data_IF_103567319588
#
_entry.id   IF_103567319588
#
_cell.length_a   1.000
_cell.length_b   1.000
_cell.length_c   1.000
_cell.angle_alpha   90.00
_cell.angle_beta   90.00
_cell.angle_gamma   90.00
#
_symmetry.space_group_name_H-M   'P 1'
#
loop_
_entity.id
_entity.type
_entity.pdbx_description
1 polymer ?
#
# COMPACT_ATOMS: atom_id res chain seq x y z
N UNK A 1 -5.10 21.14 1.30
CA UNK A 1 -4.67 19.99 0.84
C UNK A 1 -3.04 19.87 0.11
N UNK A 2 -2.20 18.99 0.88
CA UNK A 2 -0.67 18.50 0.63
C UNK A 2 -0.85 17.21 0.02
N UNK A 3 0.17 17.02 -1.25
CA UNK A 3 0.39 15.66 -2.18
C UNK A 3 2.25 15.43 -1.51
N UNK A 4 2.21 14.31 -0.58
CA UNK A 4 3.53 14.53 -0.20
C UNK A 4 3.83 12.83 -1.09
N UNK A 5 4.88 12.94 -1.63
CA UNK A 5 5.51 11.87 -2.23
C UNK A 5 6.37 11.44 -1.32
N UNK A 6 6.66 9.70 -1.37
CA UNK A 6 7.90 9.54 -0.55
C UNK A 6 8.83 8.59 -1.29
N UNK A 7 10.06 7.90 -1.44
CA UNK A 7 9.92 7.13 -1.84
C UNK A 7 11.48 6.74 -1.24
N UNK A 8 11.45 5.11 -1.46
CA UNK A 8 12.05 4.27 -0.46
C UNK A 8 12.83 3.37 -1.10
N UNK A 9 13.88 2.60 -1.14
CA UNK A 9 14.61 1.39 -1.91
C UNK A 9 13.62 -0.41 -1.35
N UNK A 10 13.18 -0.34 -0.02
CA UNK A 10 12.63 -1.48 0.22
C UNK A 10 11.40 -0.63 1.13
N UNK A 11 10.56 -2.03 1.59
CA UNK A 11 9.45 -1.89 1.83
C UNK A 11 9.43 -1.05 3.38
N UNK A 12 9.96 -1.77 3.94
CA UNK A 12 10.42 -1.23 5.44
C UNK A 12 11.26 0.62 6.00
N UNK A 13 12.24 0.82 4.60
CA UNK A 13 12.42 2.07 4.29
C UNK A 13 10.89 3.20 4.35
N UNK A 14 10.11 2.89 3.18
CA UNK A 14 9.63 3.64 2.82
C UNK A 14 8.58 3.57 4.13
N UNK A 15 7.96 2.08 4.72
CA UNK A 15 7.21 2.71 6.22
C UNK A 15 7.89 3.55 7.28
N UNK A 16 9.00 3.16 7.31
CA UNK A 16 9.90 4.23 8.51
C UNK A 16 9.68 5.91 8.04
N UNK A 17 9.59 5.78 7.06
CA UNK A 17 9.93 7.57 6.07
C UNK A 17 8.37 7.97 6.54
N UNK A 18 7.30 6.77 6.08
CA UNK A 18 5.91 7.49 5.52
C UNK A 18 5.24 7.56 7.49
N UNK A 19 5.86 6.38 8.43
CA UNK A 19 6.08 7.49 10.14
C UNK A 19 6.50 8.44 10.01
N UNK A 20 7.78 9.19 9.53
CA UNK A 20 8.52 10.29 10.46
C UNK A 20 7.63 11.36 9.64
N UNK A 21 7.31 11.15 8.18
CA UNK A 21 6.22 12.51 7.11
C UNK A 21 5.11 12.69 7.80
N UNK A 22 4.19 11.33 8.22
CA UNK A 22 2.73 11.43 8.58
C UNK A 22 3.22 12.15 10.40
N UNK A 23 4.11 11.60 11.08
CA UNK A 23 3.98 12.60 12.47
C UNK A 23 4.19 14.39 12.32
N UNK A 24 4.94 14.87 11.36
CA UNK A 24 5.67 15.77 10.88
C UNK A 24 4.65 16.81 9.62
N UNK A 25 4.06 16.10 8.97
CA UNK A 25 3.02 16.39 7.89
C UNK A 25 1.67 16.33 7.69
N UNK A 26 1.68 15.39 8.34
CA UNK A 26 0.03 14.93 8.80
C UNK A 26 -0.97 15.85 9.46
N UNK A 27 -2.26 15.59 9.04
CA UNK A 27 -3.42 16.70 9.98
C UNK A 27 -3.94 15.83 10.82
N UNK A 28 -4.44 16.35 12.15
CA UNK A 28 -5.63 15.71 13.03
C UNK A 28 -6.42 15.65 12.34
N UNK A 29 -7.45 14.50 12.29
CA UNK A 29 -9.07 14.22 12.13
C UNK A 29 -9.58 13.51 13.34
N UNK A 30 -10.82 14.26 13.95
CA UNK A 30 -11.35 13.32 14.39
C UNK A 30 -12.17 11.64 13.61
N UNK A 31 -12.23 11.20 14.26
CA UNK A 31 -13.03 9.96 13.75
C UNK A 31 -14.50 10.15 14.07
N UNK A 32 -15.29 10.21 13.29
CA UNK A 32 -16.67 10.38 13.00
C UNK A 32 -17.77 9.27 13.04
N UNK A 33 -17.31 7.99 13.14
CA UNK A 33 -17.86 6.80 13.03
C UNK A 33 -16.79 5.77 12.82
N UNK A 34 -17.01 4.66 13.36
CA UNK A 34 -16.79 3.39 13.65
C UNK A 34 -15.95 2.58 14.96
N UNK A 35 -14.60 1.87 14.49
CA UNK A 35 -14.54 1.38 15.72
C UNK A 35 -13.90 2.37 16.92
N UNK A 36 -13.34 3.38 16.43
CA UNK A 36 -12.56 4.56 16.73
C UNK A 36 -13.54 5.75 17.07
N UNK A 37 -14.55 5.53 16.62
CA UNK A 37 -15.41 6.83 16.87
C UNK A 37 -14.95 8.11 18.13
N UNK A 38 -14.51 9.56 18.17
CA UNK A 38 -14.97 9.94 19.03
C UNK A 38 -12.74 10.39 19.04
N UNK A 39 -11.64 9.33 18.85
CA UNK A 39 -10.84 9.20 18.63
C UNK A 39 -10.02 10.14 17.46
N UNK A 40 -8.71 10.57 17.52
CA UNK A 40 -8.48 11.36 16.40
C UNK A 40 -7.04 10.16 15.50
N UNK A 41 -6.80 10.48 14.11
CA UNK A 41 -6.16 9.89 13.53
C UNK A 41 -4.98 10.91 12.75
N UNK A 42 -3.65 11.14 12.86
CA UNK A 42 -2.86 11.77 11.83
C UNK A 42 -2.97 10.93 10.68
N UNK A 43 -3.24 12.34 9.66
CA UNK A 43 -3.56 11.85 8.33
C UNK A 43 -2.96 12.15 6.96
N UNK A 44 -2.37 11.46 5.86
CA UNK A 44 -2.48 12.57 4.93
C UNK A 44 -3.64 12.62 3.84
N UNK A 45 -3.72 14.16 3.63
CA UNK A 45 -4.45 14.19 2.69
C UNK A 45 -4.75 13.09 1.30
N UNK A 46 -3.16 13.66 0.88
CA UNK A 46 -2.87 12.66 -0.03
C UNK A 46 -0.82 12.35 -0.33
N UNK A 47 -0.70 11.04 -0.09
CA UNK A 47 0.37 10.29 -0.45
C UNK A 47 0.56 9.53 -1.59
N UNK A 48 1.54 9.47 -2.09
CA UNK A 48 2.27 8.77 -3.30
C UNK A 48 3.69 7.80 -2.29
N UNK A 49 3.88 6.84 -2.58
CA UNK A 49 4.71 5.82 -2.18
C UNK A 49 5.59 5.54 -3.02
N UNK A 50 6.56 5.31 -3.55
CA UNK A 50 7.26 4.81 -4.90
C UNK A 50 8.34 3.85 -4.31
N UNK A 51 8.35 2.29 -3.94
CA UNK A 51 9.51 1.16 -3.58
C UNK A 51 9.95 0.74 -4.54
N UNK A 52 11.21 0.93 -4.80
CA UNK A 52 12.00 0.69 -6.00
C UNK A 52 12.55 -0.95 -5.70
N UNK A 53 13.09 -1.35 -4.90
CA UNK A 53 13.35 -2.74 -4.69
C UNK A 53 12.53 -3.37 -3.86
N UNK A 54 10.99 -3.85 -3.93
CA UNK A 54 9.98 -4.02 -2.89
C UNK A 54 10.29 -5.51 -2.32
N UNK A 55 11.30 -6.06 -3.44
CA UNK A 55 11.08 -7.67 -3.37
C UNK A 55 12.01 -7.82 -2.16
N UNK A 56 13.25 -7.07 -1.39
CA UNK A 56 13.76 -7.06 -0.58
C UNK A 56 13.57 -7.68 0.77
N UNK A 57 14.40 -8.62 0.90
CA UNK A 57 13.78 -9.44 2.10
C UNK A 57 14.52 -8.66 3.68
N UNK A 58 14.31 -9.20 4.64
CA UNK A 58 12.64 -9.20 5.08
C UNK A 58 11.64 -8.38 4.44
N UNK A 59 10.22 -8.98 4.14
CA UNK A 59 9.31 -8.02 3.89
C UNK A 59 8.53 -7.77 5.28
N UNK A 60 8.92 -8.58 6.28
CA UNK A 60 8.08 -7.91 7.33
C UNK A 60 8.94 -6.40 8.22
N UNK A 61 8.17 -5.32 8.72
CA UNK A 61 8.70 -4.55 9.05
C UNK A 61 8.74 -4.19 10.46
N UNK A 62 9.18 -3.74 10.95
CA UNK A 62 9.82 -3.21 12.61
C UNK A 62 10.94 -2.49 12.92
N UNK A 63 9.77 -1.69 13.80
CA UNK A 63 11.07 -1.09 14.86
C UNK A 63 11.13 -1.28 16.38
N UNK A 64 11.52 -0.95 17.36
CA UNK A 64 11.73 -1.58 18.91
C UNK A 64 10.51 -1.42 19.35
N UNK A 65 9.93 -0.78 19.24
CA UNK A 65 8.36 -0.81 19.87
C UNK A 65 7.30 -1.47 19.08
N UNK A 66 7.57 -1.09 17.68
CA UNK A 66 6.33 -1.13 16.62
C UNK A 66 6.82 -2.71 16.17
N UNK A 67 5.87 -4.02 16.04
CA UNK A 67 6.22 -5.03 15.56
C UNK A 67 4.81 -5.21 14.44
N UNK A 68 4.86 -4.44 13.79
CA UNK A 68 2.99 -4.87 13.32
C UNK A 68 2.80 -6.35 12.55
N UNK A 69 3.75 -6.75 11.88
CA UNK A 69 3.62 -7.76 11.13
C UNK A 69 4.70 -8.79 10.91
N UNK A 70 4.49 -10.09 10.39
CA UNK A 70 5.97 -11.18 10.78
C UNK A 70 6.06 -11.44 9.32
N UNK A 71 7.20 -12.83 9.09
CA UNK A 71 6.97 -12.92 7.46
C UNK A 71 6.15 -14.07 7.70
N UNK A 72 5.41 -14.98 8.62
CA UNK A 72 4.58 -15.64 8.35
C UNK A 72 3.37 -15.10 8.17
N UNK A 73 3.15 -14.18 8.83
CA UNK A 73 1.44 -13.45 9.05
C UNK A 73 1.27 -12.82 7.31
N UNK A 74 2.92 -12.43 7.00
CA UNK A 74 2.30 -11.87 5.30
C UNK A 74 2.12 -13.21 4.60
N UNK A 75 2.58 -14.12 4.88
CA UNK A 75 2.60 -15.38 3.79
C UNK A 75 0.77 -15.75 4.05
N UNK A 76 0.62 -15.71 5.48
CA UNK A 76 -0.99 -16.09 5.67
C UNK A 76 -1.70 -14.94 4.95
N UNK A 77 -1.30 -13.70 4.81
CA UNK A 77 -2.45 -13.02 4.32
C UNK A 77 -2.40 -13.00 3.01
N UNK A 78 -1.09 -12.96 2.21
CA UNK A 78 -1.01 -13.63 0.88
C UNK A 78 -2.01 -15.03 0.34
N UNK A 79 -2.17 -16.04 1.08
CA UNK A 79 -2.64 -16.90 0.74
C UNK A 79 -4.58 -16.83 1.35
N UNK A 80 -4.42 -16.48 2.34
CA UNK A 80 -5.93 -16.83 2.69
C UNK A 80 -6.80 -15.28 2.77
N UNK A 81 -6.02 -14.19 2.09
CA UNK A 81 -6.52 -12.70 1.98
C UNK A 81 -6.81 -12.50 0.76
N UNK A 82 -5.35 -12.50 0.12
CA UNK A 82 -5.09 -12.23 -1.39
C UNK A 82 -5.66 -13.04 -2.53
N UNK A 83 -5.69 -14.78 -2.58
CA UNK A 83 -6.17 -15.41 -2.88
C UNK A 83 -6.77 -17.07 -3.38
N UNK A 84 -6.96 -16.59 -1.87
CA UNK A 84 -8.11 -18.07 -1.42
C UNK A 84 -9.73 -17.62 -1.19
N UNK A 85 -10.27 -17.25 -2.25
CA UNK A 85 -11.83 -16.77 -2.03
C UNK A 85 -12.93 -17.73 -1.19
N UNK A 86 -12.85 -19.06 -1.04
CA UNK A 86 -12.85 -20.40 -0.95
C UNK A 86 -13.16 -20.75 0.39
N UNK A 87 -11.92 -20.00 1.32
CA UNK A 87 -11.35 -20.40 2.54
C UNK A 87 -12.05 -19.70 3.50
N UNK A 88 -13.14 -20.15 4.33
CA UNK A 88 -13.81 -19.28 5.50
C UNK A 88 -13.12 -18.68 6.05
N UNK A 89 -13.52 -17.80 7.02
CA UNK A 89 -13.40 -16.55 7.73
C UNK A 89 -13.67 -17.49 9.04
N UNK A 90 -12.82 -18.58 8.90
CA UNK A 90 -13.32 -19.23 10.73
C UNK A 90 -12.81 -18.72 11.76
N UNK A 91 -11.99 -17.17 12.06
CA UNK A 91 -12.18 -16.46 13.30
C UNK A 91 -12.59 -15.34 13.26
N UNK A 92 -13.38 -15.02 12.52
CA UNK A 92 -13.99 -14.11 11.85
C UNK A 92 -12.92 -12.64 11.92
N UNK A 93 -11.74 -12.92 11.64
CA UNK A 93 -10.57 -11.78 11.18
C UNK A 93 -11.36 -10.89 10.55
N UNK A 94 -11.90 -11.32 9.23
CA UNK A 94 -11.86 -10.70 8.27
C UNK A 94 -13.53 -10.33 7.69
N UNK A 95 -14.26 -9.25 8.31
CA UNK A 95 -15.45 -9.50 8.76
C UNK A 95 -16.62 -9.26 7.53
N UNK A 96 -16.09 -8.60 6.58
CA UNK A 96 -17.43 -8.35 5.48
C UNK A 96 -16.53 -8.41 3.93
N UNK A 97 -15.08 -8.74 3.81
CA UNK A 97 -14.53 -9.32 2.24
C UNK A 97 -13.08 -9.69 2.72
N UNK A 98 -12.94 -10.30 1.32
CA UNK A 98 -11.28 -10.88 1.20
C UNK A 98 -11.30 -10.18 0.04
N UNK A 99 -9.95 -10.13 0.03
CA UNK A 99 -9.59 -8.96 -1.36
C UNK A 99 -9.75 -10.51 -2.58
N UNK A 100 -9.58 -11.48 -2.11
CA UNK A 100 -9.41 -12.62 -3.23
C UNK A 100 -10.57 -13.31 -3.62
N UNK A 101 -11.54 -12.64 -3.22
CA UNK A 101 -12.82 -12.77 -4.22
C UNK A 101 -12.89 -11.34 -5.46
N UNK A 102 -11.72 -10.25 -5.90
CA UNK A 102 -11.43 -10.06 -6.82
C UNK A 102 -10.19 -9.98 -7.15
N UNK A 103 -9.51 -10.22 -6.63
CA UNK A 103 -7.75 -10.58 -7.40
C UNK A 103 -7.77 -11.94 -8.06
N UNK A 104 -8.38 -13.41 -7.15
CA UNK A 104 -8.49 -14.43 -7.81
C UNK A 104 -8.66 -15.41 -9.11
N UNK A 105 -9.95 -14.54 -9.69
CA UNK A 105 -10.63 -14.72 -11.01
C UNK A 105 -9.72 -13.80 -11.55
N UNK A 106 -9.25 -12.81 -11.60
CA UNK A 106 -8.43 -11.84 -12.69
C UNK A 106 -7.22 -11.61 -12.42
N UNK A 107 -6.35 -12.38 -11.65
CA UNK A 107 -4.93 -11.55 -11.99
C UNK A 107 -4.12 -12.66 -12.77
N UNK A 108 -4.72 -14.03 -13.38
CA UNK A 108 -4.03 -14.56 -14.41
C UNK A 108 -4.29 -13.81 -15.53
N UNK A 109 -5.80 -13.64 -16.06
CA UNK A 109 -5.70 -13.21 -17.02
C UNK A 109 -5.11 -11.72 -17.22
N UNK A 110 -4.82 -10.94 -16.41
CA UNK A 110 -4.06 -9.30 -16.16
C UNK A 110 -2.65 -10.07 -16.78
N UNK A 111 -2.24 -11.08 -16.31
CA UNK A 111 -0.70 -11.33 -16.50
C UNK A 111 -0.86 -11.91 -18.32
N UNK A 112 -1.67 -12.32 -18.59
CA UNK A 112 -1.96 -13.15 -20.09
C UNK A 112 -1.96 -11.77 -21.15
N UNK A 113 -2.36 -10.64 -20.45
CA UNK A 113 -2.80 -9.67 -20.93
C UNK A 113 -1.31 -8.92 -21.17
N UNK A 114 -1.08 -8.75 -20.35
CA UNK A 114 0.85 -8.37 -19.80
C UNK A 114 1.45 -9.29 -21.02
N UNK A 115 1.65 -10.10 -20.95
CA UNK A 115 2.58 -11.06 -21.79
C UNK A 115 2.46 -11.29 -23.44
N UNK A 116 0.95 -10.80 -23.75
CA UNK A 116 0.57 -10.75 -25.12
C UNK A 116 0.90 -9.46 -25.83
N UNK A 117 0.95 -8.20 -24.76
CA UNK A 117 1.08 -6.54 -24.80
C UNK A 117 2.57 -6.24 -25.03
N UNK A 118 3.35 -7.20 -24.85
CA UNK A 118 4.88 -7.01 -25.36
C UNK A 118 5.21 -5.71 -24.59
N UNK A 119 4.96 -5.57 -23.46
CA UNK A 119 5.17 -4.29 -22.64
C UNK A 119 4.23 -2.89 -23.06
N UNK A 120 3.66 -2.96 -23.98
CA UNK A 120 2.32 -2.03 -24.06
C UNK A 120 0.78 -1.99 -23.67
N UNK A 121 0.88 -3.00 -22.79
CA UNK A 121 -0.87 -3.09 -22.31
C UNK A 121 -1.05 -1.98 -21.15
N UNK A 122 -2.13 -1.73 -21.19
CA UNK A 122 -2.76 -0.90 -20.49
C UNK A 122 -3.93 -0.88 -19.70
N UNK A 123 -4.43 -2.38 -19.85
CA UNK A 123 -5.90 -3.48 -19.62
C UNK A 123 -5.21 -3.78 -17.98
N UNK A 124 -4.25 -4.88 -17.94
CA UNK A 124 -3.96 -5.24 -16.90
C UNK A 124 -4.15 -4.44 -15.50
N UNK A 125 -5.76 -4.55 -14.95
CA UNK A 125 -5.95 -3.64 -13.81
C UNK A 125 -7.31 -4.69 -13.10
N UNK A 126 -6.82 -4.74 -11.68
CA UNK A 126 -7.83 -5.37 -11.05
C UNK A 126 -8.51 -4.55 -10.00
N UNK A 127 -9.84 -3.92 -10.19
CA UNK A 127 -10.57 -3.65 -9.11
C UNK A 127 -11.20 -4.19 -8.34
N UNK A 128 -11.12 -3.27 -7.18
CA UNK A 128 -11.61 -3.90 -5.67
C UNK A 128 -12.96 -3.59 -5.32
N UNK A 129 -13.73 -4.40 -5.33
CA UNK A 129 -15.34 -3.54 -4.64
C UNK A 129 -16.68 -4.20 -5.43
N UNK A 130 -17.82 -3.66 -4.87
CA UNK A 130 -19.31 -3.62 -5.41
C UNK A 130 -19.34 -3.46 -6.63
N UNK A 131 -19.88 -3.53 -7.92
CA UNK A 131 -20.02 -3.04 -8.90
C UNK A 131 -20.99 -1.34 -9.19
N UNK A 132 -20.99 -0.85 -9.91
CA UNK A 132 -21.39 0.07 -9.90
C UNK A 132 -23.07 0.50 -9.75
N UNK A 133 -23.78 -0.82 -9.58
CA UNK A 133 -25.35 -0.78 -9.50
C UNK A 133 -25.42 -1.44 -8.38
N UNK A 134 -24.20 -1.73 -7.56
CA UNK A 134 -25.04 -2.21 -6.27
C UNK A 134 -24.82 -1.05 -4.93
N UNK A 135 -25.82 -0.67 -4.85
CA UNK A 135 -26.02 0.20 -3.59
C UNK A 135 -25.23 0.26 -2.33
N UNK A 136 -25.16 -1.51 -2.15
CA UNK A 136 -23.67 -1.35 -0.46
C UNK A 136 -22.53 -1.52 -1.09
N UNK A 137 -22.34 -0.96 -2.34
CA UNK A 137 -20.81 -0.50 -2.24
C UNK A 137 -20.31 0.78 -1.38
N UNK A 138 -21.17 1.56 -0.96
CA UNK A 138 -20.71 2.21 -0.15
C UNK A 138 -20.51 2.04 1.38
N UNK A 139 -21.48 1.23 1.92
CA UNK A 139 -21.73 0.50 3.03
C UNK A 139 -20.07 0.41 3.95
N UNK A 140 -19.46 -0.85 3.38
CA UNK A 140 -18.48 -0.91 3.26
C UNK A 140 -17.30 -0.92 2.46
N UNK A 141 -16.58 0.02 1.71
CA UNK A 141 -16.28 -0.03 0.61
C UNK A 141 -14.55 -0.69 0.89
N UNK A 142 -14.35 -1.83 0.32
CA UNK A 142 -12.60 -2.24 0.22
C UNK A 142 -11.41 -1.05 0.54
N UNK A 143 -10.76 -1.02 1.42
CA UNK A 143 -9.89 -0.39 1.58
C UNK A 143 -8.52 -0.01 0.47
N UNK A 144 -8.04 -1.37 -0.12
CA UNK A 144 -7.50 -1.08 -1.28
C UNK A 144 -8.61 -1.50 -2.78
N UNK A 145 -8.42 -0.53 -3.37
CA UNK A 145 -9.36 -0.36 -4.57
C UNK A 145 -8.89 -0.54 -6.25
N UNK A 146 -7.72 -0.50 -6.35
CA UNK A 146 -7.30 -1.02 -7.29
C UNK A 146 -5.63 -1.44 -7.25
N UNK A 147 -5.39 -2.55 -8.41
CA UNK A 147 -4.13 -3.07 -8.79
C UNK A 147 -4.12 -2.64 -10.10
N UNK A 148 -3.15 -2.01 -10.42
CA UNK A 148 -2.70 -1.77 -12.30
C UNK A 148 -1.28 -2.56 -11.72
N UNK A 149 -1.21 -3.05 -13.58
CA UNK A 149 0.33 -3.70 -13.72
C UNK A 149 0.96 -3.29 -14.87
N UNK A 150 1.88 -3.22 -15.02
CA UNK A 150 2.92 -2.67 -16.06
C UNK A 150 3.78 -3.77 -16.60
N UNK A 151 4.13 -4.60 -17.41
CA UNK A 151 5.28 -4.99 -17.76
C UNK A 151 6.37 -4.19 -18.80
N UNK A 152 6.98 -3.49 -18.03
CA UNK A 152 8.33 -2.69 -19.35
C UNK A 152 9.79 -3.09 -18.43
N UNK A 153 10.29 -3.45 -20.00
CA UNK A 153 12.37 -3.63 -20.12
C UNK A 153 12.49 -4.96 -19.36
N UNK A 154 10.57 -5.87 -19.01
CA UNK A 154 11.45 -6.99 -18.89
C UNK A 154 11.05 -6.78 -16.92
N UNK A 155 10.41 -5.58 -16.56
CA UNK A 155 10.62 -5.42 -15.18
C UNK A 155 9.14 -5.44 -14.61
N UNK A 156 8.27 -5.65 -14.19
CA UNK A 156 6.70 -5.84 -13.20
C UNK A 156 6.57 -5.63 -12.57
N UNK A 157 5.71 -4.21 -12.63
CA UNK A 157 5.65 -2.78 -11.60
C UNK A 157 3.90 -3.15 -11.12
N UNK A 158 3.93 -2.68 -9.97
CA UNK A 158 2.48 -2.98 -9.46
C UNK A 158 2.12 -0.87 -9.19
N UNK A 159 0.91 -0.42 -9.22
CA UNK A 159 0.33 0.43 -9.26
C UNK A 159 -0.90 0.21 -8.24
N UNK A 160 -1.05 0.64 -7.28
CA UNK A 160 -1.84 0.25 -6.23
C UNK A 160 -2.94 1.75 -5.48
N UNK A 161 -3.91 1.35 -5.32
CA UNK A 161 -4.67 2.76 -4.40
C UNK A 161 -5.07 2.04 -3.81
N UNK A 162 -5.23 2.82 -2.27
CA UNK A 162 -6.07 2.82 -0.88
C UNK A 162 -6.72 3.96 -0.33
N UNK A 163 -8.01 3.84 -0.57
CA UNK A 163 -8.57 4.63 -0.05
C UNK A 163 -8.82 5.56 1.36
N UNK A 164 -8.08 4.18 2.00
CA UNK A 164 -7.97 4.90 3.56
C UNK A 164 -7.01 3.43 4.15
N UNK A 165 -5.59 3.94 5.09
CA UNK A 165 -5.00 3.17 5.14
C UNK A 165 -4.20 3.45 6.52
N UNK A 166 -4.28 2.00 7.00
CA UNK A 166 -3.35 2.28 8.54
C UNK A 166 -2.07 1.80 8.47
N UNK A 167 -1.34 2.67 8.90
CA UNK A 167 -0.29 3.36 8.28
C UNK A 167 1.18 2.36 9.25
N UNK A 168 0.67 2.00 10.52
CA UNK A 168 0.96 0.85 11.40
C UNK A 168 0.95 0.18 11.66
N UNK A 169 -0.31 -0.74 11.56
CA UNK A 169 -0.80 -1.87 11.42
C UNK A 169 -0.60 -2.61 9.73
N UNK A 170 -1.32 -1.95 9.06
CA UNK A 170 -2.37 -2.41 7.54
C UNK A 170 -1.16 -2.59 6.95
N UNK A 171 -0.53 -1.44 6.29
CA UNK A 171 0.75 -0.79 5.78
C UNK A 171 1.38 -2.11 5.32
N UNK A 172 2.21 -2.73 6.10
CA UNK A 172 3.38 -3.54 6.33
C UNK A 172 2.97 -4.58 5.88
N UNK A 173 1.93 -4.94 6.28
CA UNK A 173 0.92 -6.52 5.96
C UNK A 173 0.58 -6.14 4.48
N UNK A 174 -0.19 -5.49 3.94
CA UNK A 174 -0.49 -5.19 2.57
C UNK A 174 0.48 -5.13 1.58
N UNK A 175 1.60 -4.14 1.85
CA UNK A 175 2.68 -4.06 0.65
C UNK A 175 3.22 -5.32 0.88
N UNK A 176 3.54 -6.24 1.98
CA UNK A 176 4.43 -7.56 1.79
C UNK A 176 3.61 -8.72 1.21
N UNK A 177 1.94 -8.96 1.41
CA UNK A 177 1.12 -9.55 0.70
C UNK A 177 1.23 -9.14 -1.17
N UNK A 178 1.14 -7.89 -1.27
CA UNK A 178 1.11 -7.34 -2.46
C UNK A 178 2.24 -7.46 -3.60
N UNK A 179 3.36 -7.47 -2.55
CA UNK A 179 5.00 -7.90 -2.84
C UNK A 179 4.80 -9.20 -3.39
N UNK A 180 4.51 -10.44 -2.37
CA UNK A 180 4.23 -11.61 -3.06
C UNK A 180 3.05 -12.00 -3.80
N UNK A 181 2.03 -11.46 -4.33
CA UNK A 181 1.58 -11.47 -5.43
C UNK A 181 2.14 -11.17 -6.94
N UNK A 182 2.83 -9.73 -6.23
CA UNK A 182 3.71 -9.23 -7.87
C UNK A 182 4.93 -10.67 -8.33
N UNK A 183 5.71 -11.34 -7.10
CA UNK A 183 6.11 -11.97 -7.53
C UNK A 183 5.75 -13.36 -8.81
N UNK A 184 4.41 -13.77 -7.81
CA UNK A 184 3.48 -15.14 -8.29
C UNK A 184 3.27 -14.19 -9.74
N UNK A 185 2.89 -12.87 -10.22
CA UNK A 185 2.55 -12.72 -11.06
C UNK A 185 3.30 -12.75 -12.32
N UNK A 186 4.46 -12.17 -11.80
CA UNK A 186 6.00 -12.47 -12.66
C UNK A 186 6.52 -13.41 -13.05
N UNK A 187 6.41 -14.74 -12.15
CA UNK A 187 6.81 -15.80 -12.36
C UNK A 187 5.66 -16.69 -13.54
N UNK A 188 4.52 -16.47 -13.56
CA UNK A 188 3.24 -16.51 -14.17
C UNK A 188 3.51 -15.89 -15.65
N UNK A 189 3.79 -15.25 -15.73
CA UNK A 189 4.26 -14.27 -16.91
C UNK A 189 5.50 -14.86 -18.09
N UNK A 190 6.48 -14.91 -16.75
CA UNK A 190 7.81 -15.52 -17.68
C UNK A 190 7.62 -16.98 -17.68
N UNK A 191 6.63 -17.69 -17.39
CA UNK A 191 6.29 -18.81 -18.16
C UNK A 191 5.51 -18.88 -19.45
N UNK A 192 4.75 -17.54 -19.74
CA UNK A 192 3.85 -17.80 -20.89
C UNK A 192 4.69 -16.64 -21.91
N UNK A 193 5.74 -16.07 -21.64
CA UNK A 193 7.07 -15.69 -22.48
C UNK A 193 8.05 -16.20 -22.87
N UNK A 194 8.81 -16.91 -21.62
CA UNK A 194 9.53 -17.67 -22.32
C UNK A 194 10.74 -17.26 -21.82
N UNK A 195 11.21 -15.84 -20.98
CA UNK A 195 12.21 -14.89 -21.27
C UNK A 195 11.86 -14.50 -18.98
N UNK A 196 13.40 -14.11 -18.84
CA UNK A 196 13.39 -14.10 -17.44
C UNK A 196 12.49 -12.49 -17.12
N UNK A 197 11.67 -12.80 -15.93
CA UNK A 197 10.88 -11.37 -15.94
C UNK A 197 11.32 -10.90 -14.62
N UNK A 198 11.83 -9.83 -13.99
CA UNK A 198 12.17 -9.38 -13.07
C UNK A 198 11.65 -8.18 -12.40
N UNK A 199 11.91 -8.12 -10.97
CA UNK A 199 11.18 -7.75 -10.12
C UNK A 199 11.15 -6.10 -10.41
N UNK A 200 9.80 -4.83 -10.42
CA UNK A 200 9.56 -3.42 -10.84
C UNK A 200 9.46 -3.02 -9.76
N UNK A 201 9.08 -2.09 -9.56
CA UNK A 201 8.57 -0.58 -8.86
C UNK A 201 7.34 -1.36 -8.24
N UNK A 202 6.87 -0.87 -6.35
CA UNK A 202 5.93 -0.97 -6.10
C UNK A 202 5.01 0.14 -6.32
N UNK A 203 4.50 1.05 -6.37
CA UNK A 203 3.83 2.11 -6.43
C UNK A 203 2.77 2.43 -5.86
N UNK A 204 2.13 2.33 -4.53
CA UNK A 204 1.11 2.89 -3.66
C UNK A 204 0.80 4.29 -3.35
N UNK A 205 -0.41 4.76 -3.79
CA UNK A 205 -1.29 5.61 -3.78
C UNK A 205 -2.04 5.91 -3.14
N UNK A 206 -2.94 6.73 -1.00
CA UNK A 206 -3.52 6.65 -0.59
C UNK A 206 -4.05 8.35 -0.62
N UNK A 207 -5.45 8.23 -0.23
CA UNK A 207 -5.99 9.85 0.03
C UNK A 207 -6.50 9.36 1.97
N UNK A 208 -5.76 8.59 2.79
CA UNK A 208 -5.73 8.76 3.78
C UNK A 208 -4.90 7.57 4.63
N UNK A 209 -3.89 8.19 4.67
CA UNK A 209 -3.21 6.90 5.12
C UNK A 209 -2.62 7.49 6.43
N UNK A 210 -2.48 6.80 7.48
CA UNK A 210 -2.58 7.13 8.31
C UNK A 210 -2.04 6.56 9.65
N UNK A 211 -2.25 7.24 11.09
CA UNK A 211 -1.58 6.93 12.40
C UNK A 211 -2.75 7.25 13.37
N UNK A 212 -3.28 6.14 14.17
CA UNK A 212 -4.13 6.14 15.13
C UNK A 212 -3.50 6.82 16.18
N UNK A 213 -3.98 7.17 16.73
CA UNK A 213 -3.73 8.35 18.31
C UNK A 213 -2.73 7.16 19.35
N UNK A 214 -3.57 6.57 19.51
CA UNK A 214 -2.95 5.45 20.87
C UNK A 214 -1.52 4.54 20.06
N UNK A 215 -1.16 5.26 18.89
CA UNK A 215 0.10 4.82 17.89
C UNK A 215 1.12 5.90 18.18
N UNK A 216 0.45 6.85 18.24
CA UNK A 216 1.39 8.59 17.89
C UNK A 216 3.01 8.46 18.90
N UNK A 217 3.02 8.41 19.97
CA UNK A 217 3.79 8.26 21.14
C UNK A 217 4.53 6.94 20.80
N UNK A 218 3.89 5.82 20.34
CA UNK A 218 4.73 4.42 20.12
C UNK A 218 5.88 4.90 18.88
N UNK A 219 5.23 5.56 18.04
CA UNK A 219 5.91 5.92 16.40
C UNK A 219 6.79 6.81 16.79
N UNK A 220 6.21 7.93 17.45
CA UNK A 220 7.57 8.87 17.60
C UNK A 220 8.87 8.45 18.79
N UNK A 221 8.51 7.74 19.54
CA UNK A 221 9.48 6.84 20.31
C UNK A 221 10.37 6.42 19.59
N UNK A 222 9.99 5.62 18.15
CA UNK A 222 10.86 4.58 17.35
C UNK A 222 11.78 5.65 16.49
N UNK A 223 10.90 6.92 15.98
CA UNK A 223 11.79 7.52 14.65
C UNK A 223 12.36 8.84 15.39
N UNK A 224 11.90 8.65 16.62
CA UNK A 224 13.24 10.05 17.09
C UNK A 224 11.93 11.04 17.27
N UNK A 225 12.90 12.72 17.18
CA UNK A 225 11.96 14.20 16.52
C UNK A 225 11.99 14.18 15.11
N UNK A 226 10.64 14.35 14.54
CA UNK A 226 10.85 14.37 13.05
C UNK A 226 9.82 15.95 13.00
N UNK A 227 10.03 16.90 13.85
CA UNK A 227 8.98 17.82 13.91
C UNK A 227 9.57 18.97 12.80
N UNK A 228 11.36 18.78 12.39
CA UNK A 228 11.95 19.15 11.81
C UNK A 228 11.23 19.87 10.78
N UNK A 229 11.14 18.36 9.75
CA UNK A 229 10.99 18.19 8.42
C UNK A 229 9.32 19.18 8.19
N UNK A 230 8.40 19.94 9.22
CA UNK A 230 7.48 20.37 8.60
C UNK A 230 7.92 21.94 8.18
N UNK A 231 9.15 22.08 8.84
CA UNK A 231 10.03 23.91 8.49
C UNK A 231 11.17 23.46 7.55
N UNK A 232 11.67 22.16 7.00
CA UNK A 232 12.74 21.79 6.07
C UNK A 232 12.62 22.26 5.13
N UNK A 233 13.75 22.86 4.45
CA UNK A 233 13.69 22.76 2.71
C UNK A 233 13.66 21.80 1.88
N UNK A 234 13.39 22.13 0.89
CA UNK A 234 12.47 21.19 -0.27
C UNK A 234 14.12 20.00 -0.37
N UNK A 235 15.47 20.63 -0.42
CA UNK A 235 16.23 19.97 -0.44
C UNK A 235 16.42 18.91 0.68
N UNK A 236 16.51 19.42 1.71
CA UNK A 236 16.73 18.87 3.23
C UNK A 236 14.97 17.46 2.87
N UNK A 237 13.80 17.48 2.80
CA UNK A 237 13.15 16.49 2.81
C UNK A 237 13.40 15.41 1.23
N UNK A 238 13.99 16.25 0.11
CA UNK A 238 14.42 15.29 -0.58
C UNK A 238 15.54 14.21 -0.50
N UNK A 239 16.22 14.79 0.39
CA UNK A 239 17.51 14.05 1.41
C UNK A 239 16.84 13.38 1.86
N UNK A 240 15.84 13.21 2.58
CA UNK A 240 14.81 12.22 3.27
C UNK A 240 13.82 11.34 2.75
N UNK A 241 14.10 11.54 1.11
CA UNK A 241 13.22 10.94 0.59
C UNK A 241 11.67 11.42 0.11
N UNK A 242 11.58 12.36 0.64
CA UNK A 242 10.04 12.97 1.12
C UNK A 242 10.24 14.35 0.28
N UNK A 243 8.72 14.53 -0.26
CA UNK A 243 8.86 15.64 -1.51
C UNK A 243 7.51 16.18 -1.11
N UNK A 244 7.34 17.48 -1.03
CA UNK A 244 5.82 17.95 -0.81
C UNK A 244 5.34 18.69 -2.17
N UNK A 245 4.02 18.59 -2.44
CA UNK A 245 3.19 18.84 -3.87
C UNK A 245 2.20 20.47 -3.72
N UNK A 246 2.56 21.35 -3.40
CA UNK A 246 1.23 22.32 -3.05
C UNK A 246 0.07 21.86 -3.81
N UNK A 247 -1.05 21.68 -3.74
CA UNK A 247 -2.03 21.40 -4.22
C UNK A 247 -2.75 23.36 -4.34
N UNK A 248 -2.92 23.70 -5.92
CA UNK A 248 -2.92 25.24 -5.66
C UNK A 248 -2.25 25.94 -6.10
N UNK A 249 -2.45 27.15 -6.69
CA UNK A 249 -1.46 28.29 -6.58
C UNK A 249 -2.05 29.09 -5.48
N UNK A 250 -0.97 29.62 -4.65
CA UNK A 250 -1.52 30.47 -3.48
C UNK A 250 -1.59 32.02 -4.72
N UNK A 251 -3.13 32.27 -4.67
CA UNK A 251 -2.73 33.64 -5.04
C UNK A 251 -2.76 34.95 -4.27
#
# INVERSE_FOLDING_TARGET
MNHVIIKGMTIQEAWFRCIRACLALGEDYIIDKGEYEGQFRREFDLVTIQIQCPSTRPLACSTPSLTPTSGQRIKDYFRDYLLNSSLDDLEGKYNEYKYASWIEPAWAHCCELLANGQGGCNQATISLGKGAGDPSRFTHPPCLRLIDMRLKNDELHFFVYFRSWDLIAGMPENLGGLQLLKELCGEYVESLVGRPIYDGALVAMSKGLHIYDHFIDLAQNDVGDSSYLREASDEILANEGIYRIPFGVST
#
